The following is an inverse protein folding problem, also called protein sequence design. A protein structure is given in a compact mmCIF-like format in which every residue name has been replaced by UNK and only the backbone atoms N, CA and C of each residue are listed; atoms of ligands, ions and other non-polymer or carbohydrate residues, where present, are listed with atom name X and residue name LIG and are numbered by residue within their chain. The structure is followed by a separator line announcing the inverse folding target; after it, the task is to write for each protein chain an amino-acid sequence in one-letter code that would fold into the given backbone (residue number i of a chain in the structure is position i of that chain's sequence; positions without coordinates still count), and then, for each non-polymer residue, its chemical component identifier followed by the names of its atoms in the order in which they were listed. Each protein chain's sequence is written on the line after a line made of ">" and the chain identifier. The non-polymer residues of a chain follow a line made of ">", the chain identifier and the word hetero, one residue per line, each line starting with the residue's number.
data_IF_070211592443
#
_entry.id   IF_070211592443
#
_cell.length_a   1.000
_cell.length_b   1.000
_cell.length_c   1.000
_cell.angle_alpha   90.00
_cell.angle_beta   90.00
_cell.angle_gamma   90.00
#
_symmetry.space_group_name_H-M   'P 1'
#
loop_
_entity.id
_entity.type
_entity.pdbx_description
1 polymer ?
#
# COMPACT_ATOMS: atom_id res chain seq x y z
N UNK A 1 -13.97 -3.82 11.17
CA UNK A 1 -15.10 -4.61 10.03
C UNK A 1 -15.30 -3.88 9.12
N UNK A 2 -14.78 -4.06 7.58
CA UNK A 2 -14.96 -2.96 6.32
C UNK A 2 -16.76 -3.39 6.00
N UNK A 3 -17.50 -2.22 5.68
CA UNK A 3 -18.74 -2.24 4.94
C UNK A 3 -18.39 -2.54 3.53
N UNK A 4 -17.39 -2.08 3.06
CA UNK A 4 -16.80 -2.65 1.78
C UNK A 4 -17.13 -4.02 1.55
N UNK A 5 -18.21 -4.55 0.56
CA UNK A 5 -18.42 -6.27 0.36
C UNK A 5 -17.24 -6.74 -0.51
N UNK A 6 -16.53 -7.66 0.61
CA UNK A 6 -15.03 -8.06 -0.37
C UNK A 6 -15.44 -9.45 -0.44
N UNK A 7 -16.45 -10.18 -0.31
CA UNK A 7 -16.65 -11.67 -0.08
C UNK A 7 -16.25 -12.43 -1.09
N UNK A 8 -16.02 -11.79 -2.42
CA UNK A 8 -16.15 -12.17 -3.54
C UNK A 8 -14.30 -12.39 -3.77
N UNK A 9 -13.64 -11.87 -3.14
CA UNK A 9 -12.38 -11.26 -3.91
C UNK A 9 -11.24 -12.70 -3.05
N UNK A 10 -10.22 -13.26 -4.00
CA UNK A 10 -9.52 -14.31 -3.23
C UNK A 10 -8.50 -13.22 -2.55
N UNK A 11 -7.68 -13.78 -1.78
CA UNK A 11 -6.90 -12.92 -0.60
C UNK A 11 -5.63 -13.66 -0.76
N UNK A 12 -4.26 -12.96 -0.41
CA UNK A 12 -3.11 -13.15 -0.06
C UNK A 12 -2.94 -12.72 0.59
N UNK A 13 -2.62 -13.10 1.84
CA UNK A 13 -1.81 -12.74 3.48
C UNK A 13 -0.73 -12.50 3.41
N UNK A 14 0.29 -11.85 3.16
CA UNK A 14 1.41 -11.28 4.30
C UNK A 14 1.22 -10.76 5.11
N UNK A 15 2.42 -11.58 6.22
CA UNK A 15 3.24 -11.47 7.61
C UNK A 15 4.45 -11.01 7.34
N UNK A 16 5.35 -10.34 8.56
CA UNK A 16 6.58 -10.16 8.56
C UNK A 16 6.90 -11.15 9.04
N UNK A 17 8.46 -11.18 9.55
CA UNK A 17 9.16 -12.24 10.07
C UNK A 17 10.14 -11.50 10.83
N UNK A 18 11.49 -12.36 11.39
CA UNK A 18 12.52 -11.91 12.33
C UNK A 18 13.02 -10.98 11.72
N UNK A 19 12.72 -10.56 10.47
CA UNK A 19 14.19 -9.84 10.01
C UNK A 19 13.43 -8.32 10.10
N UNK A 20 12.29 -8.21 10.21
CA UNK A 20 11.45 -6.97 10.45
C UNK A 20 11.28 -6.72 12.36
N UNK A 21 11.77 -5.52 12.66
CA UNK A 21 11.16 -4.65 14.06
C UNK A 21 9.77 -4.18 14.31
N UNK A 22 8.91 -4.34 12.75
CA UNK A 22 7.57 -3.55 13.37
C UNK A 22 6.49 -4.79 12.67
N UNK A 23 5.54 -4.74 13.13
CA UNK A 23 4.61 -5.28 12.75
C UNK A 23 4.04 -5.50 11.30
N UNK A 24 3.71 -6.32 10.66
CA UNK A 24 3.26 -6.43 9.36
C UNK A 24 2.34 -7.22 9.31
N UNK A 25 1.45 -6.97 8.46
CA UNK A 25 0.06 -7.65 8.19
C UNK A 25 -0.96 -7.40 7.48
N UNK A 26 -1.13 -7.71 6.09
CA UNK A 26 -2.20 -7.03 5.60
C UNK A 26 -2.32 -8.41 3.97
N UNK A 27 -3.45 -7.92 3.52
CA UNK A 27 -3.93 -9.17 2.32
C UNK A 27 -3.89 -8.31 0.95
N UNK A 28 -3.52 -9.25 0.19
CA UNK A 28 -3.89 -8.67 -1.06
C UNK A 28 -4.77 -8.99 -2.18
N UNK A 29 -5.97 -8.71 -2.66
CA UNK A 29 -6.87 -9.23 -3.59
C UNK A 29 -6.40 -8.63 -4.92
N UNK A 30 -6.64 -9.36 -6.25
CA UNK A 30 -6.08 -8.46 -7.39
C UNK A 30 -7.68 -8.63 -7.64
N UNK A 31 -7.80 -7.48 -8.38
CA UNK A 31 -9.15 -6.95 -8.96
C UNK A 31 -8.95 -7.14 -10.78
N UNK A 32 -7.89 -6.95 -11.16
CA UNK A 32 -8.13 -7.34 -12.30
C UNK A 32 -6.00 -6.48 -12.85
N UNK A 33 -6.31 -7.26 -14.14
CA UNK A 33 -4.47 -7.16 -14.67
C UNK A 33 -4.36 -7.26 -16.26
N UNK A 34 -4.23 -6.00 -16.54
CA UNK A 34 -3.90 -5.92 -17.91
C UNK A 34 -2.26 -5.69 -18.47
N UNK A 35 -1.19 -7.07 -18.35
CA UNK A 35 -0.13 -7.17 -18.28
C UNK A 35 0.42 -6.18 -19.94
N UNK A 36 -0.29 -6.66 -20.85
CA UNK A 36 -0.24 -5.99 -22.32
C UNK A 36 0.48 -4.59 -22.29
N UNK A 37 -0.26 -3.78 -21.48
CA UNK A 37 -0.53 -2.26 -21.14
C UNK A 37 0.33 -2.56 -19.90
N UNK A 38 0.75 -3.10 -18.68
CA UNK A 38 1.09 -2.43 -18.05
C UNK A 38 0.61 -2.43 -16.52
N UNK A 39 -0.56 -2.78 -16.65
CA UNK A 39 -1.66 -2.45 -15.40
C UNK A 39 -2.01 -3.27 -14.73
N UNK A 40 -2.27 -2.95 -13.38
CA UNK A 40 -2.90 -3.76 -12.40
C UNK A 40 -3.34 -3.24 -11.57
N UNK A 41 -4.55 -3.65 -10.75
CA UNK A 41 -6.03 -2.98 -10.22
C UNK A 41 -6.01 -3.42 -8.49
N UNK A 42 -5.81 -3.56 -7.73
CA UNK A 42 -5.68 -4.17 -6.03
C UNK A 42 -6.32 -3.62 -5.61
N UNK A 43 -7.23 -4.72 -4.34
CA UNK A 43 -7.34 -3.95 -3.01
C UNK A 43 -6.40 -4.46 -2.21
N UNK A 44 -5.64 -4.06 -1.24
CA UNK A 44 -5.37 -3.98 -0.08
C UNK A 44 -5.58 -3.68 1.51
N UNK A 45 -5.85 -5.01 1.91
CA UNK A 45 -6.58 -4.74 3.63
C UNK A 45 -5.01 -4.98 4.53
N UNK A 46 -5.70 -3.78 5.16
CA UNK A 46 -4.68 -3.75 6.78
C UNK A 46 -5.14 -4.04 8.12
N UNK A 47 -4.52 -5.02 8.62
CA UNK A 47 -4.55 -5.27 10.24
C UNK A 47 -4.80 -4.02 11.25
N UNK A 48 -5.47 -3.74 11.89
CA UNK A 48 -5.54 -2.71 12.75
C UNK A 48 -4.02 -2.57 13.49
N UNK A 49 -3.47 -0.69 12.99
CA UNK A 49 -2.15 -0.10 13.26
C UNK A 49 -0.72 -1.02 12.62
N UNK A 50 -1.23 -2.26 11.51
CA UNK A 50 0.10 -2.69 10.97
C UNK A 50 1.02 -1.92 9.93
N UNK A 51 1.73 -2.47 9.34
CA UNK A 51 2.58 -2.18 8.06
C UNK A 51 2.82 -3.17 7.05
N UNK A 52 2.81 -2.86 6.25
CA UNK A 52 3.09 -3.41 5.16
C UNK A 52 5.16 -3.47 5.01
N UNK A 53 5.44 -4.19 3.92
CA UNK A 53 6.62 -3.92 4.10
C UNK A 53 7.17 -2.25 3.64
N UNK A 54 8.45 -2.37 4.00
CA UNK A 54 9.10 -1.09 3.68
C UNK A 54 9.62 -1.55 2.07
N UNK A 55 9.29 -0.44 1.31
CA UNK A 55 9.24 -0.57 0.13
C UNK A 55 8.89 0.75 -0.71
N UNK A 56 9.69 0.92 -2.28
CA UNK A 56 9.72 2.04 -3.13
C UNK A 56 8.72 1.12 -4.37
N UNK A 57 7.77 2.39 -4.61
CA UNK A 57 6.62 2.44 -5.70
C UNK A 57 7.98 2.76 -7.28
N UNK A 58 7.79 1.67 -8.09
CA UNK A 58 8.68 1.73 -9.14
C UNK A 58 7.32 2.08 -10.07
N UNK A 59 6.11 1.58 -10.23
CA UNK A 59 4.88 1.41 -10.80
C UNK A 59 4.41 3.42 -10.72
N UNK A 60 3.72 4.37 -11.78
CA UNK A 60 2.96 5.14 -11.51
C UNK A 60 1.32 4.50 -10.61
N UNK A 61 1.23 5.05 -9.59
CA UNK A 61 0.58 4.58 -8.33
C UNK A 61 -1.15 5.30 -8.66
N UNK A 62 -1.96 5.20 -8.30
CA UNK A 62 -3.16 5.88 -7.98
C UNK A 62 -3.91 4.84 -6.82
N UNK A 63 -4.38 5.44 -6.04
CA UNK A 63 -4.32 5.27 -4.40
C UNK A 63 -5.23 5.96 -3.66
N UNK A 64 -6.86 5.04 -3.81
CA UNK A 64 -8.25 5.75 -3.32
C UNK A 64 -8.40 4.99 -1.76
N UNK A 65 -8.36 5.54 -0.50
CA UNK A 65 -8.82 4.80 0.61
C UNK A 65 -10.47 4.57 0.48
N UNK A 66 -10.49 3.38 0.53
CA UNK A 66 -11.88 3.09 0.74
C UNK A 66 -12.38 2.90 2.14
N UNK A 67 -11.87 2.26 3.28
CA UNK A 67 -12.16 2.33 4.63
C UNK A 67 -11.34 2.52 5.57
N UNK A 68 -11.73 3.64 7.11
CA UNK A 68 -9.98 3.29 7.74
C UNK A 68 -9.10 4.36 6.90
N UNK A 69 -7.70 4.22 7.66
CA UNK A 69 -7.31 5.19 7.23
C UNK A 69 -5.55 4.80 7.25
N UNK A 70 -4.55 5.46 6.19
CA UNK A 70 -3.49 5.30 5.64
C UNK A 70 -2.51 5.99 6.29
N UNK A 71 -1.41 5.81 7.12
CA UNK A 71 -0.23 6.36 7.26
C UNK A 71 0.97 6.48 6.67
N UNK A 72 1.47 7.53 5.87
CA UNK A 72 2.80 7.15 4.96
C UNK A 72 3.96 7.98 6.04
N UNK A 73 4.93 7.31 5.98
CA UNK A 73 6.00 8.20 6.84
C UNK A 73 6.94 8.06 5.44
N UNK A 74 7.58 9.53 5.09
CA UNK A 74 8.24 9.55 4.46
C UNK A 74 9.63 10.53 4.83
N UNK A 75 10.77 10.32 3.90
CA UNK A 75 11.93 11.59 4.27
C UNK A 75 12.02 12.64 3.22
N UNK A 76 11.63 14.05 3.37
CA UNK A 76 11.81 14.78 2.84
C UNK A 76 13.00 15.35 2.30
N UNK A 77 13.56 15.94 0.91
CA UNK A 77 14.69 16.20 0.17
C UNK A 77 15.80 16.95 1.32
N UNK A 78 15.13 17.54 2.63
CA UNK A 78 16.25 18.50 3.18
C UNK A 78 16.45 17.27 4.54
N UNK A 79 15.91 15.81 4.49
CA UNK A 79 16.16 15.16 5.26
C UNK A 79 14.94 15.13 6.90
N UNK A 80 14.24 15.94 6.82
CA UNK A 80 13.04 15.78 7.42
C UNK A 80 12.04 14.79 7.06
N UNK A 81 11.58 14.33 8.47
CA UNK A 81 9.99 13.78 8.59
C UNK A 81 9.18 14.19 8.01
N UNK A 82 8.43 13.51 7.16
CA UNK A 82 7.47 13.69 6.53
C UNK A 82 6.23 12.61 6.78
N UNK A 83 5.02 13.15 7.73
CA UNK A 83 3.82 12.07 7.77
C UNK A 83 2.51 12.77 7.03
N UNK A 84 2.08 11.74 5.66
CA UNK A 84 0.91 11.79 5.63
C UNK A 84 -0.12 11.00 5.84
N UNK A 85 -1.58 11.49 6.44
CA UNK A 85 -2.49 10.73 6.98
C UNK A 85 -3.48 11.09 5.84
N UNK A 86 -4.02 9.67 5.06
CA UNK A 86 -5.26 9.52 4.34
C UNK A 86 -6.40 9.13 4.99
N UNK A 87 -7.57 9.06 4.75
CA UNK A 87 -8.85 8.88 5.18
C UNK A 87 -9.92 8.61 4.17
N UNK A 88 -10.89 7.71 4.63
CA UNK A 88 -11.60 7.36 3.48
C UNK A 88 -12.34 8.46 2.72
N UNK A 89 -12.05 8.31 1.20
CA UNK A 89 -11.99 9.24 0.30
C UNK A 89 -11.14 9.98 -0.06
N UNK A 90 -10.34 9.89 0.64
CA UNK A 90 -8.74 10.65 0.04
C UNK A 90 -7.85 9.72 -1.27
N UNK A 91 -7.83 10.54 -2.33
CA UNK A 91 -7.02 10.07 -3.26
C UNK A 91 -6.02 10.56 -3.68
N UNK A 92 -4.80 9.85 -4.35
CA UNK A 92 -3.71 10.18 -4.47
C UNK A 92 -3.12 9.59 -5.18
N UNK A 93 -2.11 10.23 -6.36
CA UNK A 93 -1.27 9.60 -7.35
C UNK A 93 -0.40 10.23 -7.04
N UNK A 94 0.77 8.83 -7.25
CA UNK A 94 2.31 9.25 -7.82
C UNK A 94 2.93 8.68 -9.08
N UNK A 95 3.76 9.38 -9.65
CA UNK A 95 4.43 9.11 -10.78
C UNK A 95 5.37 7.88 -11.11
N UNK A 96 5.56 7.46 -9.25
CA UNK A 96 6.48 6.31 -9.07
C UNK A 96 7.94 7.33 -8.34
N UNK A 97 8.30 5.87 -7.94
CA UNK A 97 9.99 6.70 -7.66
C UNK A 97 9.81 6.87 -5.92
N UNK A 98 8.75 6.42 -5.75
CA UNK A 98 8.24 7.33 -3.96
C UNK A 98 9.04 6.26 -2.92
N UNK A 99 9.84 6.03 -1.82
CA UNK A 99 10.03 5.38 -1.05
C UNK A 99 9.49 5.74 0.10
N UNK A 100 8.67 4.98 1.05
CA UNK A 100 7.92 4.92 2.41
C UNK A 100 7.60 3.53 2.69
N UNK A 101 7.16 3.91 4.31
CA UNK A 101 6.71 2.91 4.74
C UNK A 101 4.94 3.22 5.11
N UNK A 102 3.90 2.49 5.26
CA UNK A 102 2.41 2.65 5.09
C UNK A 102 2.33 2.23 6.27
N UNK A 103 1.12 2.82 7.22
CA UNK A 103 1.04 2.05 8.55
C UNK A 103 -0.54 2.11 8.43
N UNK A 104 -1.46 1.26 8.70
CA UNK A 104 -2.75 1.69 9.07
C UNK A 104 -3.30 2.01 9.97
N UNK A 105 -4.38 2.92 10.33
CA UNK A 105 -4.98 3.04 11.42
C UNK A 105 -5.53 2.46 12.18
N UNK A 106 -5.79 2.53 14.01
CA UNK A 106 -6.40 1.74 14.41
C UNK A 106 -7.72 1.00 14.27
N UNK A 107 -8.24 1.66 13.17
CA UNK A 107 -9.28 0.50 12.35
C UNK A 107 -8.92 -0.18 11.21
N UNK A 108 -7.78 -0.26 11.10
CA UNK A 108 -7.18 -0.71 9.53
C UNK A 108 -7.31 -0.15 8.64
N UNK A 109 -7.36 -0.33 7.41
CA UNK A 109 -7.55 0.36 6.23
C UNK A 109 -7.59 -0.80 4.86
N UNK A 110 -9.11 -0.27 4.07
CA UNK A 110 -8.71 -1.25 2.92
C UNK A 110 -8.79 -0.04 1.94
N UNK A 111 -7.76 -0.01 0.97
CA UNK A 111 -7.13 0.59 0.04
C UNK A 111 -7.24 0.08 -1.45
N UNK A 112 -7.70 0.64 -2.04
CA UNK A 112 -7.41 0.91 -4.04
C UNK A 112 -6.06 0.76 -4.34
N UNK A 113 -5.42 0.41 -5.11
CA UNK A 113 -4.15 0.84 -6.01
C UNK A 113 -4.16 0.59 -7.55
N UNK A 114 -3.86 1.10 -8.20
CA UNK A 114 -4.00 1.28 -9.39
C UNK A 114 -2.49 1.43 -9.63
N UNK A 115 -1.71 0.27 -10.34
CA UNK A 115 -0.82 0.69 -10.91
C UNK A 115 -0.18 0.97 -12.03
N UNK A 116 0.07 1.15 -12.67
CA UNK A 116 0.89 1.42 -14.55
C UNK A 116 2.29 1.25 -14.73
N UNK A 117 2.49 -0.02 -15.28
CA UNK A 117 3.99 0.12 -15.49
C UNK A 117 4.86 -0.96 -16.58
N UNK A 118 5.16 0.10 -17.93
CA UNK A 118 5.24 -0.35 -18.87
C UNK A 118 6.41 -1.64 -18.93
N UNK A 119 7.16 -1.77 -18.08
CA UNK A 119 7.77 -2.57 -17.99
C UNK A 119 7.94 -4.22 -16.89
N UNK A 120 6.60 -3.90 -16.20
CA UNK A 120 6.09 -4.59 -15.38
C UNK A 120 6.90 -4.61 -14.07
N UNK A 121 7.64 -3.64 -13.51
CA UNK A 121 8.33 -4.06 -12.07
C UNK A 121 6.72 -2.64 -11.41
N UNK A 122 6.49 -3.14 -10.06
CA UNK A 122 5.46 -1.97 -9.41
C UNK A 122 6.42 -1.63 -8.18
N UNK A 123 6.98 -2.80 -7.89
CA UNK A 123 7.42 -1.92 -6.48
C UNK A 123 8.97 -2.46 -6.24
N UNK A 124 9.66 -2.19 -4.84
CA UNK A 124 11.00 -2.98 -4.44
C UNK A 124 10.79 -2.78 -2.76
N UNK A 125 11.27 -4.41 -2.52
CA UNK A 125 10.69 -3.87 -1.09
C UNK A 125 12.53 -4.35 -0.18
N UNK A 126 12.20 -3.17 0.62
CA UNK A 126 13.72 -3.15 1.34
C UNK A 126 13.43 -3.89 2.57
N UNK A 127 14.61 -3.96 3.65
CA UNK A 127 14.58 -5.17 4.45
C UNK A 127 14.06 -4.34 5.78
N UNK A 128 14.36 -3.08 6.03
CA UNK A 128 13.99 -2.33 6.99
C UNK A 128 13.46 -0.91 6.53
N UNK A 129 12.67 -0.33 7.58
CA UNK A 129 12.25 1.18 7.59
C UNK A 129 13.28 1.94 8.43
N UNK A 130 13.19 2.92 7.73
CA UNK A 130 14.33 3.95 8.48
C UNK A 130 13.31 5.44 8.64
#
# INVERSE_FOLDING_TARGET
>A
MFQFDTSKLEWTHFEGGPHFDYHIDYAIAVLGAQPDIGVLDLLVKWAPNAYCHYHRHLAATTTLVLEGEQNLYEVGDGGEAIHKVRKAGDYAHSPGGDLHMEQAGPDGALIFFGFQSPDGRLFETLDKAH
#
